data_IF_580748201416
#
_entry.id   IF_580748201416
#
_cell.length_a   1.000
_cell.length_b   1.000
_cell.length_c   1.000
_cell.angle_alpha   90.00
_cell.angle_beta   90.00
_cell.angle_gamma   90.00
#
_symmetry.space_group_name_H-M   'P 1'
#
loop_
_entity.id
_entity.type
_entity.pdbx_description
1 polymer ?
#
# COMPACT_ATOMS: atom_id res chain seq x y z
N UNK A 1 -25.12 10.57 -24.33
CA UNK A 1 -24.61 11.14 -23.89
C UNK A 1 -23.33 10.47 -24.31
N UNK A 2 -22.17 10.92 -24.18
CA UNK A 2 -20.71 10.25 -24.38
C UNK A 2 -20.73 9.76 -22.73
N UNK A 3 -20.51 8.31 -22.47
CA UNK A 3 -19.82 7.75 -21.16
C UNK A 3 -18.49 8.35 -21.21
N UNK A 4 -18.19 8.72 -20.18
CA UNK A 4 -16.65 9.12 -19.60
C UNK A 4 -16.59 8.14 -18.14
N UNK A 5 -15.30 6.91 -18.39
CA UNK A 5 -15.43 6.46 -17.19
C UNK A 5 -14.24 7.37 -16.44
N UNK A 6 -13.98 7.17 -15.09
CA UNK A 6 -13.69 7.71 -13.98
C UNK A 6 -12.19 6.40 -13.72
N UNK A 7 -10.98 6.68 -14.12
CA UNK A 7 -10.29 5.96 -13.22
C UNK A 7 -9.28 6.13 -11.71
N UNK A 8 -9.50 4.93 -10.91
CA UNK A 8 -8.53 5.79 -9.34
C UNK A 8 -6.95 5.29 -10.27
N UNK A 9 -6.58 6.08 -9.54
CA UNK A 9 -4.51 6.11 -9.93
C UNK A 9 -4.15 6.49 -8.71
N UNK A 10 -3.44 5.24 -8.65
CA UNK A 10 -2.14 5.44 -7.16
C UNK A 10 -1.07 5.22 -7.47
N UNK A 11 -0.05 6.18 -6.44
CA UNK A 11 1.06 6.73 -6.66
C UNK A 11 1.79 6.53 -5.80
N UNK A 12 3.14 5.14 -6.12
CA UNK A 12 3.91 5.10 -4.96
C UNK A 12 5.37 5.55 -4.87
N UNK A 13 6.07 6.32 -4.63
CA UNK A 13 7.02 7.17 -4.95
C UNK A 13 8.44 6.47 -3.90
N UNK A 14 9.49 6.14 -4.63
CA UNK A 14 10.71 5.30 -4.46
C UNK A 14 11.57 6.64 -4.40
N UNK A 15 12.38 6.80 -3.36
CA UNK A 15 13.66 8.72 -3.39
C UNK A 15 12.64 9.72 -4.00
N UNK A 16 11.54 9.95 -3.66
CA UNK A 16 11.06 11.17 -4.17
C UNK A 16 11.19 12.53 -3.83
N UNK A 17 12.43 12.21 -2.81
CA UNK A 17 13.43 13.53 -2.29
C UNK A 17 14.44 13.37 -3.23
N UNK A 18 14.75 12.90 -3.85
CA UNK A 18 15.88 12.89 -4.82
C UNK A 18 15.79 13.47 -6.66
N UNK A 19 16.31 14.20 -7.53
CA UNK A 19 16.14 14.19 -8.50
C UNK A 19 16.14 13.00 -9.37
N UNK A 20 14.95 12.51 -9.99
CA UNK A 20 15.18 10.85 -10.86
C UNK A 20 14.62 9.87 -9.74
N UNK A 21 14.05 10.76 -9.25
CA UNK A 21 12.67 9.62 -8.05
C UNK A 21 12.15 8.51 -8.91
N UNK A 22 12.15 7.26 -8.68
CA UNK A 22 11.13 6.84 -9.24
C UNK A 22 9.26 6.76 -8.44
N UNK A 23 8.50 6.41 -9.31
CA UNK A 23 7.30 5.91 -8.93
C UNK A 23 6.39 4.60 -9.72
N UNK A 24 5.81 3.62 -8.57
CA UNK A 24 5.55 3.12 -9.43
C UNK A 24 3.74 3.71 -9.24
N UNK A 25 3.26 3.54 -10.45
CA UNK A 25 1.71 3.95 -10.98
C UNK A 25 1.02 2.81 -11.51
N UNK A 26 -0.39 2.62 -10.44
CA UNK A 26 -1.24 1.80 -10.52
C UNK A 26 -2.66 2.37 -11.15
N UNK A 27 -3.13 1.36 -11.89
CA UNK A 27 -4.39 2.27 -12.41
C UNK A 27 -5.42 0.89 -11.50
N UNK A 28 -6.56 1.33 -11.30
CA UNK A 28 -7.42 0.60 -10.23
C UNK A 28 -8.92 0.16 -11.67
N UNK A 29 -9.85 -0.49 -11.44
CA UNK A 29 -11.09 -0.77 -12.23
C UNK A 29 -11.91 1.28 -12.77
N UNK A 30 -11.89 0.88 -13.73
CA UNK A 30 -12.80 2.33 -14.07
C UNK A 30 -13.96 1.98 -13.38
N UNK A 31 -14.57 3.32 -12.66
CA UNK A 31 -15.48 3.67 -12.46
C UNK A 31 -16.89 4.51 -13.24
N UNK A 32 -17.78 4.04 -13.73
CA UNK A 32 -19.06 4.00 -14.69
C UNK A 32 -20.04 5.28 -13.90
N UNK A 33 -20.28 6.27 -14.43
CA UNK A 33 -21.39 6.81 -13.67
C UNK A 33 -22.92 6.23 -14.90
N UNK A 34 -24.07 5.80 -13.94
CA UNK A 34 -25.04 5.17 -14.29
C UNK A 34 -25.64 6.06 -15.39
N UNK A 35 -26.62 5.86 -16.64
CA UNK A 35 -27.10 6.95 -17.30
C UNK A 35 -28.64 6.74 -16.60
N UNK A 36 -29.19 6.00 -15.97
CA UNK A 36 -29.97 6.23 -15.13
C UNK A 36 -29.80 7.38 -13.81
N UNK A 37 -28.80 7.49 -13.50
CA UNK A 37 -28.71 8.62 -12.27
C UNK A 37 -28.78 9.90 -12.75
N UNK A 38 -28.89 10.41 -14.51
CA UNK A 38 -29.05 11.62 -14.79
C UNK A 38 -30.48 12.17 -14.76
N UNK A 39 -31.47 11.18 -14.69
CA UNK A 39 -32.40 11.52 -14.08
C UNK A 39 -33.14 12.19 -12.88
N UNK A 40 -32.18 11.09 -11.70
CA UNK A 40 -32.33 12.08 -10.56
C UNK A 40 -31.81 12.77 -10.29
N UNK A 41 -30.12 13.24 -10.52
CA UNK A 41 -29.54 14.38 -10.47
C UNK A 41 -30.50 15.48 -11.14
N UNK A 42 -31.61 15.50 -12.24
CA UNK A 42 -31.95 16.69 -12.76
C UNK A 42 -33.29 16.85 -11.91
N UNK A 43 -33.52 15.76 -10.82
CA UNK A 43 -34.87 15.65 -9.87
C UNK A 43 -35.35 16.74 -9.19
N UNK A 44 -33.97 17.10 -8.44
CA UNK A 44 -34.03 18.38 -7.81
C UNK A 44 -33.18 18.36 -6.65
N UNK A 45 -32.63 19.35 -5.39
CA UNK A 45 -31.78 19.16 -4.47
C UNK A 45 -31.28 18.25 -3.48
N UNK A 46 -32.15 17.38 -3.59
CA UNK A 46 -32.08 16.21 -2.22
C UNK A 46 -31.44 14.91 -3.28
N UNK A 47 -32.01 14.58 -4.27
CA UNK A 47 -31.74 13.37 -5.31
C UNK A 47 -30.60 13.86 -5.88
N UNK A 48 -30.10 15.16 -6.62
CA UNK A 48 -29.10 15.59 -6.60
C UNK A 48 -27.87 15.08 -5.45
N UNK A 49 -28.14 15.55 -4.26
CA UNK A 49 -27.12 15.34 -3.33
C UNK A 49 -26.97 13.50 -3.18
N UNK A 50 -27.99 13.22 -3.30
CA UNK A 50 -28.15 11.45 -3.12
C UNK A 50 -27.33 10.95 -3.95
N UNK A 51 -27.47 11.55 -5.32
CA UNK A 51 -26.99 10.43 -6.13
C UNK A 51 -25.00 10.99 -6.51
N UNK A 52 -25.06 11.93 -6.31
CA UNK A 52 -23.57 12.92 -5.88
C UNK A 52 -22.75 11.88 -4.61
N UNK A 53 -23.11 11.78 -3.66
CA UNK A 53 -22.83 10.91 -2.40
C UNK A 53 -22.66 9.43 -2.82
N UNK A 54 -23.37 9.19 -3.68
CA UNK A 54 -23.35 6.99 -3.69
C UNK A 54 -22.52 7.06 -5.23
N UNK A 55 -22.08 8.17 -6.05
CA UNK A 55 -20.72 8.48 -6.81
C UNK A 55 -19.84 8.37 -6.04
N UNK A 56 -19.80 9.67 -5.42
CA UNK A 56 -18.23 9.58 -4.52
C UNK A 56 -18.18 8.47 -3.42
N UNK A 57 -18.70 7.88 -2.66
CA UNK A 57 -18.33 6.46 -2.05
C UNK A 57 -17.95 5.16 -3.12
N UNK A 58 -18.74 5.47 -4.17
CA UNK A 58 -18.22 4.42 -5.09
C UNK A 58 -16.56 4.67 -5.71
N UNK A 59 -15.92 5.90 -5.49
CA UNK A 59 -15.08 6.34 -6.07
C UNK A 59 -13.95 6.10 -5.11
N UNK A 60 -14.61 6.44 -3.49
CA UNK A 60 -13.47 6.31 -2.74
C UNK A 60 -13.21 4.90 -2.48
N UNK A 61 -14.45 3.71 -2.53
CA UNK A 61 -14.21 2.53 -2.77
C UNK A 61 -12.89 2.17 -3.95
N UNK A 62 -13.15 2.63 -4.59
CA UNK A 62 -12.02 2.18 -6.26
C UNK A 62 -11.09 2.42 -5.61
N UNK A 63 -10.56 3.58 -4.56
CA UNK A 63 -9.26 4.46 -4.72
C UNK A 63 -9.12 3.68 -3.52
N UNK A 64 -9.20 2.55 -2.67
CA UNK A 64 -8.52 1.52 -1.85
C UNK A 64 -8.21 0.59 -2.55
N UNK A 65 -8.59 0.04 -3.56
CA UNK A 65 -7.81 -0.29 -4.51
C UNK A 65 -6.29 -0.25 -4.62
N UNK A 66 -6.07 0.75 -4.86
CA UNK A 66 -4.72 1.65 -5.48
C UNK A 66 -3.99 2.44 -4.26
N UNK A 67 -4.55 2.61 -3.16
CA UNK A 67 -3.72 3.00 -2.07
C UNK A 67 -3.63 1.92 -1.25
N UNK A 68 -2.57 2.23 -0.04
CA UNK A 68 -2.01 1.22 1.04
C UNK A 68 -2.47 2.21 2.21
N UNK A 69 -3.35 1.92 3.16
CA UNK A 69 -4.33 2.26 3.76
C UNK A 69 -3.99 2.05 5.24
N UNK A 70 -3.00 2.94 5.75
CA UNK A 70 -2.44 2.96 7.26
C UNK A 70 -2.51 3.76 7.88
N UNK A 71 -3.19 3.94 9.08
CA UNK A 71 -3.62 4.87 9.73
C UNK A 71 -2.41 6.29 10.32
N UNK A 72 -1.16 5.61 10.91
CA UNK A 72 0.07 6.31 11.33
C UNK A 72 0.96 5.52 10.77
N UNK A 73 2.08 6.36 10.62
CA UNK A 73 3.21 6.15 10.52
C UNK A 73 3.66 4.78 11.38
N UNK A 74 4.07 4.33 12.36
CA UNK A 74 4.18 3.40 13.27
C UNK A 74 3.31 2.33 12.68
N UNK A 75 2.39 1.78 12.03
CA UNK A 75 1.15 0.92 11.57
C UNK A 75 2.17 0.50 10.10
N UNK A 76 2.27 1.58 9.40
CA UNK A 76 2.85 1.67 8.24
C UNK A 76 4.27 1.09 8.36
N UNK A 77 5.46 1.73 9.58
CA UNK A 77 6.59 0.64 9.66
C UNK A 77 6.39 -0.45 9.73
N UNK A 78 5.54 -1.33 10.84
CA UNK A 78 5.01 -2.45 11.12
C UNK A 78 4.61 -2.81 9.71
N UNK A 79 3.77 -2.61 9.09
CA UNK A 79 3.23 -3.62 7.88
C UNK A 79 4.52 -3.98 6.81
N UNK A 80 5.40 -2.89 6.55
CA UNK A 80 6.37 -2.85 5.72
C UNK A 80 7.38 -4.02 6.41
N UNK A 81 7.60 -3.60 7.93
CA UNK A 81 8.67 -4.96 8.26
C UNK A 81 8.19 -5.96 8.25
N UNK A 82 6.75 -6.29 8.85
CA UNK A 82 5.96 -7.46 8.79
C UNK A 82 6.34 -8.37 7.31
N UNK A 83 5.82 -7.43 6.28
CA UNK A 83 5.81 -7.95 4.69
C UNK A 83 7.26 -8.63 4.02
N UNK A 84 8.71 -7.79 4.57
CA UNK A 84 9.46 -8.04 4.48
C UNK A 84 9.87 -9.52 4.95
N UNK A 85 9.79 -9.57 6.10
CA UNK A 85 9.91 -10.94 7.33
C UNK A 85 9.22 -12.04 6.56
N UNK A 86 8.39 -11.73 6.01
CA UNK A 86 7.68 -12.66 5.33
C UNK A 86 8.09 -13.06 4.30
N UNK A 87 8.26 -12.19 3.16
CA UNK A 87 8.89 -12.31 2.08
C UNK A 87 10.29 -11.89 1.28
N UNK A 88 11.39 -12.17 1.22
CA UNK A 88 12.56 -10.96 1.43
C UNK A 88 12.57 -11.24 -0.31
N UNK A 89 12.53 -12.20 -0.97
CA UNK A 89 12.78 -11.94 -2.54
C UNK A 89 11.23 -11.96 -3.37
N UNK A 90 10.54 -10.71 -3.87
CA UNK A 90 9.24 -10.45 -4.44
C UNK A 90 9.54 -9.16 -5.72
N UNK A 91 9.07 -9.40 -6.68
CA UNK A 91 9.06 -8.37 -7.65
C UNK A 91 8.87 -6.61 -6.81
N UNK A 92 8.74 -5.82 -7.67
CA UNK A 92 8.66 -4.26 -6.90
C UNK A 92 6.67 -4.48 -7.28
N UNK A 93 6.06 -4.61 -8.42
CA UNK A 93 4.50 -5.37 -8.46
C UNK A 93 4.01 -5.56 -6.73
N UNK A 94 4.60 -7.57 -6.79
CA UNK A 94 4.44 -8.20 -5.82
C UNK A 94 4.57 -7.56 -4.44
N UNK A 95 5.39 -6.47 -4.03
CA UNK A 95 5.94 -6.13 -2.88
C UNK A 95 4.54 -4.83 -2.95
N UNK A 96 4.06 -4.54 -3.37
CA UNK A 96 2.62 -3.07 -3.41
C UNK A 96 1.71 -4.20 -3.31
N UNK A 97 1.61 -4.85 -3.91
CA UNK A 97 0.44 -5.47 -3.62
C UNK A 97 0.38 -6.12 -2.10
N UNK A 98 1.48 -6.98 -1.62
CA UNK A 98 1.48 -7.89 -0.33
C UNK A 98 1.58 -6.69 0.57
N UNK A 99 2.31 -5.59 0.44
CA UNK A 99 1.68 -4.40 1.26
C UNK A 99 0.50 -3.61 1.22
N UNK A 100 -0.37 -3.69 0.61
CA UNK A 100 -1.70 -3.35 0.02
C UNK A 100 -2.65 -5.03 1.09
N UNK A 101 -2.18 -5.77 1.19
CA UNK A 101 -2.81 -7.42 1.60
C UNK A 101 -2.47 -6.74 3.42
N UNK A 102 -1.19 -6.59 3.57
CA UNK A 102 -0.97 -6.33 5.29
C UNK A 102 -1.81 -5.23 5.74
N UNK A 103 -1.56 -4.23 4.86
CA UNK A 103 -2.61 -3.26 5.31
C UNK A 103 -3.79 -3.28 5.63
N UNK A 104 -4.80 -3.89 4.73
CA UNK A 104 -6.12 -4.18 4.86
C UNK A 104 -6.37 -5.34 6.19
N UNK A 105 -5.09 -6.17 6.20
CA UNK A 105 -4.99 -7.23 7.31
C UNK A 105 -5.21 -6.94 8.71
N UNK A 106 -4.48 -5.46 8.44
CA UNK A 106 -3.93 -4.77 9.79
C UNK A 106 -4.96 -4.09 10.36
N UNK A 107 -5.90 -3.38 9.21
CA UNK A 107 -7.04 -2.33 9.51
C UNK A 107 -7.84 -3.37 10.24
N UNK A 108 -8.55 -4.49 9.54
CA UNK A 108 -8.89 -5.68 10.94
C UNK A 108 -9.07 -5.89 11.58
N UNK A 109 -7.63 -6.65 11.81
CA UNK A 109 -7.27 -6.52 13.31
C UNK A 109 -7.19 -4.81 14.47
N UNK A 110 -7.20 -4.10 13.90
CA UNK A 110 -7.41 -3.03 14.73
C UNK A 110 -8.33 -2.72 15.06
N UNK A 111 -10.04 -2.88 13.96
CA UNK A 111 -10.98 -2.49 14.41
C UNK A 111 -11.68 -3.51 15.21
N UNK A 112 -10.94 -4.64 15.44
CA UNK A 112 -11.77 -5.67 16.25
C UNK A 112 -11.17 -5.69 17.65
N UNK A 113 -12.05 -4.99 18.57
CA UNK A 113 -12.22 -4.48 20.08
C UNK A 113 -11.20 -5.51 21.06
N UNK A 114 -11.14 -6.94 20.57
CA UNK A 114 -10.76 -8.26 21.01
C UNK A 114 -9.30 -8.81 20.03
N UNK A 115 -8.55 -8.35 19.88
CA UNK A 115 -7.42 -9.15 18.94
C UNK A 115 -6.97 -10.16 19.61
N UNK A 116 -6.47 -10.72 18.49
CA UNK A 116 -6.16 -12.20 18.70
C UNK A 116 -4.92 -12.19 19.39
N UNK A 117 -4.59 -12.91 20.47
CA UNK A 117 -3.31 -13.18 21.45
C UNK A 117 -1.99 -13.79 20.69
N UNK A 118 -1.76 -14.53 19.55
CA UNK A 118 -0.69 -14.19 18.59
C UNK A 118 -0.60 -13.34 17.65
N UNK A 119 -1.18 -12.17 17.39
CA UNK A 119 -1.23 -10.71 16.63
C UNK A 119 -0.74 -9.72 17.44
N UNK A 120 -0.46 -10.30 18.96
CA UNK A 120 -0.03 -9.13 20.03
C UNK A 120 1.06 -9.71 20.32
N UNK A 121 1.39 -10.38 19.61
CA UNK A 121 2.85 -11.47 20.37
C UNK A 121 4.01 -10.77 18.89
N UNK A 122 3.15 -11.23 17.65
CA UNK A 122 3.45 -10.85 16.22
C UNK A 122 4.09 -9.18 16.69
N UNK A 123 3.07 -8.82 16.63
CA UNK A 123 3.50 -7.17 17.12
C UNK A 123 4.53 -6.44 17.78
N UNK A 124 4.47 -7.41 19.20
CA UNK A 124 5.22 -6.81 20.15
C UNK A 124 6.65 -7.02 19.59
N UNK A 125 6.84 -8.67 18.74
CA UNK A 125 8.29 -8.70 18.19
C UNK A 125 8.72 -8.03 17.20
N UNK A 126 8.02 -7.76 16.60
CA UNK A 126 7.97 -6.95 15.65
C UNK A 126 8.35 -5.54 15.50
N UNK A 127 7.89 -4.85 16.72
CA UNK A 127 8.35 -3.32 17.82
C UNK A 127 9.45 -3.29 18.55
N UNK A 128 10.27 -5.14 19.03
CA UNK A 128 11.37 -5.09 19.38
C UNK A 128 12.52 -4.78 18.52
N UNK A 129 12.09 -6.36 17.84
CA UNK A 129 12.80 -5.95 16.55
C UNK A 129 13.33 -4.04 15.29
N UNK A 130 11.92 -3.52 15.71
CA UNK A 130 12.07 -1.85 15.22
C UNK A 130 13.20 -1.64 16.13
N UNK A 131 12.59 -1.63 17.24
CA UNK A 131 13.49 -0.77 18.24
C UNK A 131 15.15 -1.31 18.11
N UNK A 132 15.43 -2.79 18.45
CA UNK A 132 16.75 -3.76 17.88
C UNK A 132 17.39 -2.32 16.88
N UNK A 133 16.70 -2.70 15.71
CA UNK A 133 17.36 -1.76 14.55
C UNK A 133 18.01 -0.35 14.65
N UNK A 134 16.90 0.61 15.57
CA UNK A 134 16.59 2.01 15.30
C UNK A 134 18.34 1.94 16.75
N UNK A 135 18.09 1.12 17.70
CA UNK A 135 19.30 0.97 18.85
C UNK A 135 20.82 0.89 18.14
N UNK A 136 20.72 0.03 17.13
CA UNK A 136 22.14 -0.31 16.36
C UNK A 136 22.58 0.86 15.32
N UNK A 137 21.22 1.77 14.84
CA UNK A 137 21.45 2.96 13.41
C UNK A 137 21.19 2.19 11.96
N UNK A 138 20.66 0.99 12.27
CA UNK A 138 20.46 -0.12 11.03
C UNK A 138 18.65 0.66 10.31
N UNK A 139 18.98 0.72 9.08
CA UNK A 139 17.76 0.63 8.05
C UNK A 139 17.68 -1.10 8.01
N UNK A 140 15.99 -1.19 7.80
CA UNK A 140 15.71 -2.79 7.73
C UNK A 140 16.08 -3.38 6.74
N UNK A 141 16.31 -2.11 5.82
CA UNK A 141 17.01 -2.97 4.33
C UNK A 141 19.06 -3.09 4.28
N UNK A 142 19.70 -3.08 5.44
CA UNK A 142 20.73 -3.19 5.36
C UNK A 142 20.72 -4.76 6.31
N UNK A 143 19.76 -4.92 6.69
CA UNK A 143 20.14 -6.55 7.26
C UNK A 143 20.66 -7.77 6.48
N UNK A 144 19.89 -7.89 5.51
CA UNK A 144 20.19 -8.87 4.60
C UNK A 144 21.64 -8.86 3.91
N UNK A 145 22.34 -7.35 3.77
CA UNK A 145 23.67 -7.48 3.69
C UNK A 145 24.80 -7.38 4.67
N UNK A 146 24.05 -7.79 5.90
CA UNK A 146 24.92 -7.98 7.01
C UNK A 146 24.94 -9.71 7.11
N UNK A 147 23.84 -9.99 6.95
CA UNK A 147 23.88 -11.71 7.06
C UNK A 147 24.67 -12.41 5.84
N UNK A 148 25.14 -11.68 5.09
CA UNK A 148 25.34 -12.25 3.67
C UNK A 148 27.40 -11.86 3.45
N UNK A 149 28.13 -12.14 4.48
CA UNK A 149 29.44 -12.05 4.48
C UNK A 149 29.94 -13.06 4.29
N UNK A 150 29.27 -13.96 3.25
CA UNK A 150 29.47 -15.33 2.89
C UNK A 150 29.45 -15.52 1.00
N UNK A 151 28.23 -14.48 0.54
CA UNK A 151 27.78 -14.79 -0.82
C UNK A 151 28.06 -13.78 -1.64
N UNK A 152 29.38 -12.85 -1.55
CA UNK A 152 29.76 -11.91 -2.51
C UNK A 152 29.09 -13.19 -4.39
N UNK A 153 28.02 -13.16 -4.74
CA UNK A 153 27.50 -13.57 -5.97
C UNK A 153 25.83 -13.43 -6.45
N UNK A 154 25.47 -12.68 -7.20
CA UNK A 154 24.38 -12.74 -7.81
C UNK A 154 23.47 -10.99 -7.36
N UNK A 155 23.40 -10.62 -6.63
CA UNK A 155 22.40 -9.67 -5.99
C UNK A 155 22.69 -8.60 -6.81
N UNK A 156 24.50 -8.19 -6.84
CA UNK A 156 24.44 -7.14 -8.00
C UNK A 156 25.08 -7.41 -9.25
N UNK A 157 24.62 -8.28 -9.96
CA UNK A 157 24.43 -9.14 -11.20
C UNK A 157 23.05 -8.39 -11.99
N UNK A 158 22.32 -8.64 -11.37
CA UNK A 158 21.04 -7.93 -11.45
C UNK A 158 21.17 -6.42 -11.57
N UNK A 159 21.53 -5.86 -10.77
CA UNK A 159 21.61 -4.05 -10.47
C UNK A 159 23.14 -3.82 -11.62
N UNK A 160 23.68 -5.02 -11.89
CA UNK A 160 24.75 -4.24 -13.17
C UNK A 160 24.44 -4.15 -14.48
N UNK A 161 23.61 -5.17 -15.29
CA UNK A 161 22.37 -5.71 -16.04
C UNK A 161 21.45 -4.48 -16.24
N UNK A 162 21.13 -4.38 -15.40
CA UNK A 162 19.89 -2.82 -15.67
C UNK A 162 20.70 -1.57 -15.60
N UNK A 163 21.86 -1.44 -16.04
CA UNK A 163 22.39 0.06 -16.39
C UNK A 163 22.65 -0.14 -17.95
N UNK A 164 21.42 0.01 -18.25
CA UNK A 164 21.79 0.68 -19.77
C UNK A 164 20.31 1.33 -19.77
#
# INVERSE_FOLDING_TARGET
>A
GLNVPIVPVGLNYFNGHRFRGRAIVEFGSPVYVDSNALGDYKGGTKDKKRVCTELLSRIEDSMRSVIVPTPDYHAMKLILAARRLYRDIVTSTEKQDLTKRFAEGYKQLILDNDPPAEWLDIKNRLSDYQKELDDLGLRDYQVPALTNEKDESHGDTVMREMRL
#
